data_IF_249793509982
#
_entry.id   IF_249793509982
#
_cell.length_a   1.000
_cell.length_b   1.000
_cell.length_c   1.000
_cell.angle_alpha   90.00
_cell.angle_beta   90.00
_cell.angle_gamma   90.00
#
_symmetry.space_group_name_H-M   'P 1'
#
loop_
_entity.id
_entity.type
_entity.pdbx_description
1 polymer ?
#
# COMPACT_ATOMS: atom_id res chain seq x y z
N UNK A 1 -64.97 -15.33 -117.36
CA UNK A 1 -64.67 -14.59 -116.83
C UNK A 1 -63.29 -15.14 -116.14
N UNK A 2 -61.90 -15.22 -116.75
CA UNK A 2 -60.72 -15.55 -115.73
C UNK A 2 -60.34 -14.56 -115.08
N UNK A 3 -60.64 -15.34 -113.70
CA UNK A 3 -60.22 -14.54 -112.64
C UNK A 3 -59.11 -14.14 -112.31
N UNK A 4 -58.84 -12.67 -112.38
CA UNK A 4 -57.40 -11.98 -112.47
C UNK A 4 -57.16 -12.37 -110.94
N UNK A 5 -55.62 -13.23 -110.92
CA UNK A 5 -54.89 -13.60 -109.81
C UNK A 5 -54.18 -12.39 -108.85
N UNK A 6 -54.87 -12.24 -108.29
CA UNK A 6 -54.24 -11.35 -107.20
C UNK A 6 -52.91 -11.16 -106.86
N UNK A 7 -52.05 -10.76 -107.06
CA UNK A 7 -50.49 -11.38 -106.76
C UNK A 7 -50.83 -11.30 -105.10
N UNK A 8 -49.94 -12.53 -104.30
CA UNK A 8 -49.96 -12.83 -103.12
C UNK A 8 -49.53 -11.12 -102.33
N UNK A 9 -48.75 -10.31 -102.95
CA UNK A 9 -48.31 -9.19 -102.20
C UNK A 9 -48.84 -7.76 -102.57
N UNK A 10 -50.20 -7.92 -103.31
CA UNK A 10 -51.03 -6.58 -103.57
C UNK A 10 -51.63 -6.17 -102.42
N UNK A 11 -51.33 -4.89 -102.05
CA UNK A 11 -52.17 -4.30 -101.05
C UNK A 11 -52.61 -2.96 -101.53
N UNK A 12 -54.20 -2.41 -101.60
CA UNK A 12 -54.60 -1.45 -101.91
C UNK A 12 -54.14 0.29 -101.15
N UNK A 13 -54.22 -0.38 -99.82
CA UNK A 13 -54.14 0.89 -98.97
C UNK A 13 -52.73 0.48 -97.89
N UNK A 14 -52.35 1.77 -97.18
CA UNK A 14 -51.28 1.49 -96.03
C UNK A 14 -51.89 2.31 -94.82
N UNK A 15 -51.37 1.78 -93.88
CA UNK A 15 -51.88 2.52 -92.55
C UNK A 15 -50.42 2.68 -91.95
N UNK A 16 -50.57 3.96 -91.69
CA UNK A 16 -49.07 4.47 -91.38
C UNK A 16 -49.62 4.73 -89.87
N UNK A 17 -48.73 4.56 -89.28
CA UNK A 17 -48.64 5.61 -87.45
C UNK A 17 -47.67 6.21 -87.24
N UNK A 18 -47.60 7.22 -86.91
CA UNK A 18 -46.45 8.71 -86.38
C UNK A 18 -46.77 9.01 -85.29
N UNK A 19 -45.87 8.30 -84.24
CA UNK A 19 -45.75 9.25 -82.65
C UNK A 19 -45.12 10.45 -82.41
N UNK A 20 -45.85 11.27 -81.60
CA UNK A 20 -45.34 11.88 -81.14
C UNK A 20 -44.01 11.85 -80.53
N UNK A 21 -42.45 12.87 -80.48
CA UNK A 21 -41.78 12.40 -79.62
C UNK A 21 -41.91 12.34 -78.39
N UNK A 22 -41.24 11.74 -77.69
CA UNK A 22 -41.13 11.93 -75.77
C UNK A 22 -40.80 12.82 -75.61
N UNK A 23 -39.89 13.71 -76.13
CA UNK A 23 -39.14 15.05 -76.18
C UNK A 23 -40.22 16.27 -75.80
N UNK A 24 -41.50 15.65 -76.56
CA UNK A 24 -42.43 16.76 -76.75
C UNK A 24 -43.52 16.33 -75.26
N UNK A 25 -43.24 15.03 -74.97
CA UNK A 25 -44.38 14.48 -73.89
C UNK A 25 -44.25 14.87 -72.66
N UNK A 26 -45.51 14.66 -71.88
CA UNK A 26 -45.16 14.33 -70.49
C UNK A 26 -45.46 13.54 -69.67
N UNK A 27 -44.67 12.69 -69.73
CA UNK A 27 -44.87 11.06 -68.58
C UNK A 27 -45.96 11.47 -67.17
N UNK A 28 -46.95 10.40 -67.59
CA UNK A 28 -47.43 10.26 -66.07
C UNK A 28 -47.34 8.80 -65.88
N UNK A 29 -46.61 8.29 -65.23
CA UNK A 29 -46.45 7.02 -64.45
C UNK A 29 -47.54 5.96 -63.74
N UNK A 30 -47.14 5.03 -63.89
CA UNK A 30 -48.13 4.13 -63.38
C UNK A 30 -49.79 4.26 -63.49
N UNK A 31 -50.49 4.80 -64.82
CA UNK A 31 -51.13 5.42 -65.04
C UNK A 31 -52.46 3.80 -65.95
N UNK A 32 -51.82 3.30 -66.67
CA UNK A 32 -52.70 2.09 -67.25
C UNK A 32 -52.15 1.23 -66.23
N UNK A 33 -52.87 0.58 -65.47
CA UNK A 33 -52.40 -0.95 -64.56
C UNK A 33 -53.42 -2.01 -65.38
N UNK A 34 -52.82 -2.95 -65.78
CA UNK A 34 -53.14 -4.21 -66.12
C UNK A 34 -52.35 -5.40 -65.32
N UNK A 35 -53.18 -6.39 -65.19
CA UNK A 35 -52.58 -7.93 -65.06
C UNK A 35 -52.56 -8.73 -66.29
N UNK A 36 -50.71 -9.13 -66.78
CA UNK A 36 -50.50 -9.98 -67.11
C UNK A 36 -49.85 -11.25 -66.97
N UNK A 37 -50.07 -12.60 -67.30
CA UNK A 37 -49.80 -13.62 -66.48
C UNK A 37 -49.44 -13.63 -64.55
N UNK A 38 -50.67 -13.24 -63.92
CA UNK A 38 -50.80 -13.11 -62.78
C UNK A 38 -49.79 -11.97 -61.99
N UNK A 39 -48.77 -11.16 -62.58
CA UNK A 39 -48.62 -9.87 -62.78
C UNK A 39 -48.81 -8.80 -62.54
N UNK A 40 -49.16 -7.77 -61.73
CA UNK A 40 -49.26 -6.28 -61.69
C UNK A 40 -48.13 -5.30 -62.95
N UNK A 41 -49.09 -4.80 -64.09
CA UNK A 41 -48.16 -4.42 -65.38
C UNK A 41 -48.68 -3.15 -65.29
N UNK A 42 -47.64 -1.97 -64.86
CA UNK A 42 -47.89 -0.60 -64.91
C UNK A 42 -47.13 0.06 -66.19
N UNK A 43 -48.01 0.63 -66.67
CA UNK A 43 -47.66 1.49 -68.45
C UNK A 43 -47.94 2.87 -68.14
N UNK A 44 -46.85 3.64 -68.47
CA UNK A 44 -47.14 5.01 -68.32
C UNK A 44 -47.96 5.75 -69.47
N UNK A 45 -48.56 6.70 -69.13
CA UNK A 45 -49.24 7.60 -70.10
C UNK A 45 -48.41 8.96 -70.85
N UNK A 46 -48.20 8.69 -71.97
CA UNK A 46 -47.40 10.23 -72.18
C UNK A 46 -48.90 11.31 -72.86
N UNK A 47 -48.59 12.71 -72.16
CA UNK A 47 -49.28 13.49 -72.85
C UNK A 47 -48.68 14.53 -73.34
N UNK A 48 -49.41 15.29 -74.32
CA UNK A 48 -48.70 16.44 -75.04
C UNK A 48 -48.35 17.37 -74.01
N UNK A 49 -47.07 18.09 -73.45
CA UNK A 49 -46.83 19.05 -72.93
C UNK A 49 -47.11 20.29 -73.67
N UNK A 50 -47.28 20.53 -75.05
CA UNK A 50 -48.44 21.57 -75.69
C UNK A 50 -48.82 21.19 -76.46
N UNK A 51 -50.36 21.25 -76.26
CA UNK A 51 -51.10 20.31 -77.36
C UNK A 51 -51.25 21.32 -78.70
N UNK A 52 -51.27 22.34 -78.73
CA UNK A 52 -51.59 23.14 -80.00
C UNK A 52 -49.73 23.13 -80.84
N UNK A 53 -48.86 23.00 -80.23
CA UNK A 53 -47.76 22.25 -80.70
C UNK A 53 -47.36 21.15 -81.21
N UNK A 54 -48.13 20.49 -80.23
CA UNK A 54 -48.25 18.36 -80.51
C UNK A 54 -49.59 18.33 -82.03
N UNK A 55 -50.22 19.43 -81.92
CA UNK A 55 -51.30 19.09 -83.43
C UNK A 55 -50.14 19.24 -84.50
N UNK A 56 -49.27 20.25 -84.49
CA UNK A 56 -48.34 20.63 -85.62
C UNK A 56 -47.24 19.40 -86.45
N UNK A 57 -46.61 18.98 -85.25
CA UNK A 57 -45.95 17.81 -85.34
C UNK A 57 -46.25 16.73 -86.28
N UNK A 58 -47.38 16.27 -85.88
CA UNK A 58 -48.17 14.85 -86.79
C UNK A 58 -48.47 15.31 -87.98
N UNK A 59 -49.73 16.35 -88.59
CA UNK A 59 -49.87 16.84 -89.57
C UNK A 59 -48.45 16.75 -90.48
N UNK A 60 -47.22 17.79 -90.11
CA UNK A 60 -46.30 18.14 -90.72
C UNK A 60 -45.73 16.94 -91.07
N UNK A 61 -45.47 15.48 -90.09
CA UNK A 61 -44.82 14.78 -90.26
C UNK A 61 -45.91 13.64 -91.68
N UNK A 62 -46.87 13.66 -91.25
CA UNK A 62 -47.59 13.39 -92.68
C UNK A 62 -47.62 13.35 -94.20
N UNK A 63 -47.88 15.21 -94.23
CA UNK A 63 -48.02 16.01 -95.31
C UNK A 63 -45.81 15.73 -95.99
N UNK A 64 -44.90 15.74 -94.86
CA UNK A 64 -43.97 15.61 -95.09
C UNK A 64 -43.50 13.36 -95.77
N UNK A 65 -43.96 12.62 -95.21
CA UNK A 65 -44.05 11.17 -96.09
C UNK A 65 -45.39 11.04 -97.11
N UNK A 66 -46.49 12.11 -97.24
CA UNK A 66 -46.91 11.83 -98.15
C UNK A 66 -46.21 11.85 -99.67
N UNK A 67 -45.24 13.64 -99.26
CA UNK A 67 -44.68 14.07 -100.46
C UNK A 67 -43.43 13.32 -100.83
N UNK A 68 -42.86 12.64 -100.15
CA UNK A 68 -41.23 12.24 -100.09
C UNK A 68 -41.32 10.83 -100.41
N UNK A 69 -42.58 9.93 -99.70
CA UNK A 69 -42.55 8.82 -99.32
C UNK A 69 -43.76 7.97 -100.50
N UNK A 70 -44.58 8.44 -100.04
CA UNK A 70 -46.09 8.18 -100.67
C UNK A 70 -45.87 7.91 -102.23
N UNK A 71 -46.27 6.79 -102.80
CA UNK A 71 -45.94 7.31 -104.43
C UNK A 71 -47.05 8.38 -105.16
N UNK A 72 -48.17 8.35 -104.52
CA UNK A 72 -49.27 9.27 -104.89
C UNK A 72 -49.48 10.65 -104.49
N UNK A 73 -48.46 10.97 -103.05
CA UNK A 73 -48.82 12.26 -102.41
C UNK A 73 -49.66 12.30 -101.66
N UNK A 74 -49.78 14.10 -101.85
CA UNK A 74 -51.00 13.97 -100.84
C UNK A 74 -52.41 13.55 -101.22
N UNK A 75 -52.70 13.39 -102.53
CA UNK A 75 -53.40 12.92 -103.47
C UNK A 75 -54.04 11.20 -102.99
N UNK A 76 -52.94 11.01 -102.45
CA UNK A 76 -53.28 9.74 -102.15
C UNK A 76 -53.73 9.11 -100.59
N UNK A 77 -53.48 10.32 -99.41
CA UNK A 77 -53.73 10.38 -97.88
C UNK A 77 -55.26 9.94 -98.08
N UNK A 78 -55.82 9.07 -97.94
CA UNK A 78 -57.42 9.02 -98.00
C UNK A 78 -57.96 9.89 -96.44
N UNK A 79 -57.28 10.03 -95.24
CA UNK A 79 -57.58 10.55 -94.46
C UNK A 79 -56.44 10.46 -92.64
N UNK A 80 -56.28 10.64 -92.15
CA UNK A 80 -56.49 10.25 -90.52
C UNK A 80 -56.48 11.32 -89.57
N UNK A 81 -56.62 10.54 -88.07
CA UNK A 81 -57.11 10.70 -87.07
C UNK A 81 -55.68 10.70 -86.05
N UNK A 82 -55.99 12.11 -85.41
CA UNK A 82 -55.06 12.12 -84.40
C UNK A 82 -55.56 12.27 -82.82
N UNK A 83 -54.57 10.74 -82.52
CA UNK A 83 -55.12 10.36 -81.07
C UNK A 83 -54.60 10.89 -80.07
N UNK A 84 -55.25 11.88 -79.08
CA UNK A 84 -54.11 11.66 -78.21
C UNK A 84 -54.74 11.62 -76.60
N UNK A 85 -55.71 10.30 -76.72
CA UNK A 85 -56.63 10.47 -75.41
C UNK A 85 -55.85 8.58 -75.42
N UNK A 86 -54.95 7.96 -76.29
CA UNK A 86 -54.17 6.92 -76.12
C UNK A 86 -52.69 7.13 -75.09
N UNK A 87 -51.91 5.79 -74.99
CA UNK A 87 -50.63 5.38 -74.25
C UNK A 87 -49.83 6.61 -74.43
N UNK A 88 -49.72 6.97 -76.29
CA UNK A 88 -48.50 7.94 -76.68
C UNK A 88 -49.38 8.66 -77.49
N UNK A 89 -49.75 9.99 -77.75
CA UNK A 89 -49.91 10.76 -78.78
C UNK A 89 -49.46 10.55 -80.53
N UNK A 90 -50.43 10.14 -80.97
CA UNK A 90 -49.91 9.71 -82.50
C UNK A 90 -50.94 10.43 -83.77
N UNK A 91 -50.52 10.30 -84.61
CA UNK A 91 -51.37 9.86 -86.27
C UNK A 91 -51.56 8.87 -86.59
N UNK A 92 -52.74 8.72 -86.76
CA UNK A 92 -53.04 7.17 -87.62
C UNK A 92 -53.69 7.64 -89.26
N UNK A 93 -52.90 7.50 -90.05
CA UNK A 93 -53.41 8.03 -91.55
C UNK A 93 -53.11 7.07 -92.43
N UNK A 94 -54.26 7.11 -93.49
CA UNK A 94 -54.59 5.89 -94.61
C UNK A 94 -53.88 6.42 -96.06
N UNK A 95 -53.03 6.05 -96.85
CA UNK A 95 -52.72 6.08 -97.72
C UNK A 95 -52.97 4.58 -99.07
N UNK A 96 -53.11 5.57 -100.13
CA UNK A 96 -53.39 4.47 -101.55
C UNK A 96 -51.62 3.78 -102.27
N UNK A 97 -51.57 3.11 -101.98
CA UNK A 97 -50.55 2.06 -102.74
C UNK A 97 -50.15 2.44 -104.76
N UNK A 98 -51.83 3.10 -104.82
CA UNK A 98 -51.49 3.43 -106.47
C UNK A 98 -50.51 4.33 -107.14
N UNK A 99 -50.36 3.69 -108.17
CA UNK A 99 -49.72 4.47 -109.32
C UNK A 99 -50.16 3.88 -110.49
N UNK A 100 -49.81 5.75 -111.74
CA UNK A 100 -49.79 4.94 -112.99
C UNK A 100 -49.46 4.09 -113.58
N UNK A 101 -50.54 3.23 -114.75
CA UNK A 101 -50.14 2.58 -115.05
C UNK A 101 -49.43 2.62 -115.92
N UNK A 102 -48.04 1.61 -116.22
CA UNK A 102 -47.25 2.17 -117.42
C UNK A 102 -47.57 2.22 -118.41
N UNK A 103 -48.22 0.97 -118.83
CA UNK A 103 -48.33 0.54 -120.79
C UNK A 103 -50.47 1.04 -120.45
N UNK A 104 -50.77 1.86 -119.45
CA UNK A 104 -52.61 2.69 -119.60
C UNK A 104 -53.05 3.54 -119.06
N UNK A 105 -52.29 4.76 -119.50
CA UNK A 105 -52.78 6.10 -119.96
C UNK A 105 -54.33 6.21 -119.07
N UNK A 106 -54.17 7.33 -118.12
CA UNK A 106 -55.14 7.54 -117.39
C UNK A 106 -55.86 6.31 -116.26
N UNK A 107 -55.19 5.14 -115.93
CA UNK A 107 -55.52 4.01 -115.12
C UNK A 107 -54.22 3.85 -114.53
N UNK A 108 -54.63 3.52 -113.11
CA UNK A 108 -54.56 3.23 -111.65
C UNK A 108 -53.63 1.74 -111.86
N UNK A 109 -52.67 1.08 -111.22
CA UNK A 109 -52.30 0.18 -110.68
C UNK A 109 -51.91 0.11 -109.41
N UNK A 110 -52.22 -0.89 -108.97
CA UNK A 110 -51.79 -1.12 -107.55
C UNK A 110 -50.37 -1.57 -107.31
N UNK A 111 -49.28 -0.43 -106.78
CA UNK A 111 -47.69 -1.01 -106.60
C UNK A 111 -47.21 -0.44 -105.41
N UNK A 112 -47.24 -1.32 -104.69
CA UNK A 112 -46.47 -1.52 -103.02
C UNK A 112 -45.59 -1.50 -103.30
N UNK A 113 -44.84 -2.09 -103.83
CA UNK A 113 -43.30 -2.20 -104.52
C UNK A 113 -42.74 -0.65 -104.97
N UNK A 114 -43.24 0.28 -104.78
CA UNK A 114 -42.55 1.39 -105.42
C UNK A 114 -42.24 2.26 -103.53
N UNK A 115 -42.94 2.11 -102.71
CA UNK A 115 -42.64 2.92 -101.15
C UNK A 115 -42.32 1.48 -100.37
N UNK A 116 -43.11 0.59 -100.58
CA UNK A 116 -43.05 -0.63 -99.45
C UNK A 116 -42.06 -1.55 -99.67
N UNK A 117 -42.43 -2.20 -100.94
CA UNK A 117 -41.35 -3.11 -101.36
C UNK A 117 -40.29 -3.32 -102.15
N UNK A 118 -40.02 -4.33 -103.06
CA UNK A 118 -38.70 -4.28 -103.78
C UNK A 118 -39.18 -4.04 -105.08
N UNK A 119 -39.18 -3.07 -105.85
CA UNK A 119 -39.80 -2.85 -107.57
C UNK A 119 -38.59 -2.72 -108.09
N UNK A 120 -39.08 -2.98 -109.49
CA UNK A 120 -37.63 -3.04 -110.65
C UNK A 120 -37.36 -2.06 -110.86
N UNK A 121 -38.24 -1.14 -110.98
CA UNK A 121 -37.80 0.33 -111.42
C UNK A 121 -37.42 1.27 -110.45
N UNK A 122 -37.13 1.06 -108.95
CA UNK A 122 -36.73 1.75 -107.62
C UNK A 122 -35.10 1.19 -107.61
N UNK A 123 -34.52 1.86 -108.06
CA UNK A 123 -32.80 1.29 -107.76
C UNK A 123 -32.13 2.65 -107.23
N UNK A 124 -30.78 2.33 -106.80
CA UNK A 124 -29.98 3.25 -106.48
C UNK A 124 -29.53 4.52 -107.66
N UNK A 125 -29.53 5.27 -107.82
CA UNK A 125 -29.38 6.33 -108.93
C UNK A 125 -27.58 6.55 -108.38
N UNK A 126 -26.85 6.72 -107.91
CA UNK A 126 -25.60 6.60 -107.30
C UNK A 126 -24.89 5.94 -105.55
N UNK A 127 -23.58 6.04 -105.33
CA UNK A 127 -22.81 5.25 -104.37
C UNK A 127 -22.45 3.83 -105.31
N UNK A 128 -22.02 3.25 -104.30
CA UNK A 128 -21.47 1.57 -104.51
C UNK A 128 -22.70 0.24 -104.52
N UNK A 129 -23.84 1.11 -104.35
CA UNK A 129 -24.84 0.25 -104.83
C UNK A 129 -25.56 0.26 -105.82
N UNK A 130 -25.15 1.23 -107.12
CA UNK A 130 -25.53 2.23 -108.00
C UNK A 130 -26.10 0.73 -108.89
N UNK A 131 -27.84 0.85 -109.69
CA UNK A 131 -28.35 0.30 -110.61
C UNK A 131 -28.53 -0.74 -109.71
N UNK A 132 -28.14 -1.24 -108.52
CA UNK A 132 -29.43 -2.64 -107.58
C UNK A 132 -30.57 -2.04 -106.95
N UNK A 133 -31.17 -2.94 -107.17
CA UNK A 133 -32.64 -2.55 -106.44
C UNK A 133 -32.46 -2.32 -105.37
N UNK A 134 -33.47 -1.37 -104.75
CA UNK A 134 -33.67 -0.68 -103.24
C UNK A 134 -34.70 -1.71 -102.89
N UNK A 135 -34.47 -2.40 -101.49
CA UNK A 135 -35.17 -2.93 -100.70
C UNK A 135 -36.29 -2.37 -100.03
N UNK A 136 -37.43 -3.12 -99.98
CA UNK A 136 -38.61 -2.36 -99.27
C UNK A 136 -38.06 -1.76 -97.65
N UNK A 137 -37.41 -2.89 -96.62
CA UNK A 137 -36.98 -1.91 -95.48
C UNK A 137 -35.96 -1.06 -95.86
N UNK A 138 -34.92 -0.79 -96.51
CA UNK A 138 -34.71 0.04 -97.17
C UNK A 138 -34.56 1.53 -96.83
N UNK A 139 -35.88 1.89 -97.76
CA UNK A 139 -36.86 2.76 -98.51
C UNK A 139 -37.80 2.94 -96.65
N UNK A 140 -38.33 2.33 -96.18
CA UNK A 140 -38.59 2.65 -94.71
C UNK A 140 -37.56 3.22 -93.96
N UNK A 141 -36.18 2.75 -94.34
CA UNK A 141 -34.60 2.98 -93.06
C UNK A 141 -34.58 4.91 -93.56
N UNK A 142 -34.61 5.04 -94.98
CA UNK A 142 -34.60 6.14 -95.63
C UNK A 142 -35.41 7.00 -95.13
N UNK A 143 -36.71 6.82 -95.42
CA UNK A 143 -37.89 7.69 -95.27
C UNK A 143 -38.09 7.78 -93.58
N UNK A 144 -37.60 7.14 -92.75
CA UNK A 144 -37.59 7.24 -91.26
C UNK A 144 -36.35 8.78 -90.63
N UNK A 145 -35.59 8.21 -91.94
CA UNK A 145 -34.39 9.13 -91.65
C UNK A 145 -34.15 10.62 -91.94
N UNK A 146 -35.31 10.49 -93.55
CA UNK A 146 -35.68 11.78 -93.78
C UNK A 146 -36.70 12.65 -93.30
N UNK A 147 -37.45 12.12 -92.64
CA UNK A 147 -38.14 12.59 -92.32
C UNK A 147 -37.78 13.12 -90.53
N UNK A 148 -36.78 12.70 -90.00
CA UNK A 148 -35.94 12.96 -88.60
C UNK A 148 -35.53 14.19 -89.08
N UNK A 149 -34.61 13.98 -90.24
CA UNK A 149 -33.82 15.25 -90.99
C UNK A 149 -34.30 16.74 -90.60
N UNK A 150 -35.79 16.24 -91.39
CA UNK A 150 -36.72 17.31 -92.03
C UNK A 150 -37.29 18.16 -90.43
N UNK A 151 -38.16 17.33 -89.80
CA UNK A 151 -38.49 17.57 -88.42
C UNK A 151 -37.25 18.32 -87.38
N UNK A 152 -36.17 17.95 -87.58
CA UNK A 152 -35.10 18.43 -86.81
C UNK A 152 -34.63 20.12 -87.69
N UNK A 153 -35.07 19.65 -88.73
CA UNK A 153 -34.65 21.07 -89.73
C UNK A 153 -35.73 22.43 -89.40
N UNK A 154 -36.89 21.82 -89.24
CA UNK A 154 -37.68 22.58 -88.62
C UNK A 154 -38.04 22.70 -87.11
N UNK A 155 -37.21 22.43 -86.11
CA UNK A 155 -36.80 23.28 -84.85
C UNK A 155 -37.45 21.93 -83.86
N UNK A 156 -38.31 20.92 -83.79
CA UNK A 156 -38.37 19.68 -83.64
C UNK A 156 -37.86 19.18 -82.46
N UNK A 157 -38.11 18.75 -81.31
CA UNK A 157 -36.53 17.99 -80.57
C UNK A 157 -36.59 16.47 -80.99
N UNK A 158 -36.50 16.33 -82.07
CA UNK A 158 -35.89 14.50 -82.44
C UNK A 158 -34.85 14.24 -82.65
N UNK A 159 -34.50 13.07 -81.86
CA UNK A 159 -33.28 12.93 -81.77
C UNK A 159 -32.72 12.39 -83.35
N UNK A 160 -32.20 12.14 -83.96
CA UNK A 160 -31.32 12.49 -85.42
C UNK A 160 -30.76 11.22 -85.61
N UNK A 161 -29.78 10.92 -84.75
CA UNK A 161 -29.12 9.43 -84.46
C UNK A 161 -30.44 8.03 -83.43
N UNK A 162 -30.30 7.49 -84.28
CA UNK A 162 -31.07 6.16 -83.77
C UNK A 162 -30.46 5.66 -82.64
N UNK A 163 -30.82 5.65 -81.32
CA UNK A 163 -30.10 4.88 -80.32
C UNK A 163 -29.40 3.76 -80.87
N UNK A 164 -28.96 3.24 -79.60
CA UNK A 164 -28.05 2.00 -80.02
C UNK A 164 -29.01 0.56 -79.62
N UNK A 165 -29.62 0.77 -79.26
CA UNK A 165 -30.95 0.06 -78.46
C UNK A 165 -32.26 -0.08 -79.72
N UNK A 166 -31.94 0.74 -80.61
CA UNK A 166 -33.63 0.59 -81.45
C UNK A 166 -33.87 -0.58 -82.37
N UNK A 167 -32.66 -1.49 -82.62
CA UNK A 167 -33.06 -3.14 -82.84
C UNK A 167 -33.63 -3.95 -81.78
N UNK A 168 -33.46 -3.38 -80.17
CA UNK A 168 -34.28 -3.87 -79.19
C UNK A 168 -35.14 -3.88 -78.88
N UNK A 169 -36.25 -4.70 -80.18
CA UNK A 169 -38.11 -4.41 -79.40
C UNK A 169 -37.64 -4.47 -77.80
N UNK A 170 -38.29 -3.68 -77.80
CA UNK A 170 -38.98 -3.66 -75.96
C UNK A 170 -39.58 -4.78 -75.61
N UNK A 171 -39.12 -6.15 -75.83
CA UNK A 171 -39.77 -7.27 -75.20
C UNK A 171 -40.36 -6.68 -73.93
N UNK A 172 -41.34 -7.19 -74.16
CA UNK A 172 -42.79 -6.57 -72.34
C UNK A 172 -41.65 -7.03 -71.33
N UNK A 173 -41.08 -7.91 -71.05
CA UNK A 173 -40.37 -9.19 -70.36
C UNK A 173 -39.34 -8.16 -69.91
N UNK A 174 -38.59 -7.78 -70.24
CA UNK A 174 -37.23 -6.77 -69.74
C UNK A 174 -38.05 -5.47 -69.53
N UNK A 175 -38.94 -4.43 -69.41
CA UNK A 175 -39.56 -3.41 -69.04
C UNK A 175 -39.97 -4.17 -67.68
N UNK A 176 -40.87 -4.88 -67.50
CA UNK A 176 -41.45 -5.38 -66.62
C UNK A 176 -40.87 -5.89 -65.28
N UNK A 177 -39.32 -6.51 -66.06
CA UNK A 177 -38.09 -6.57 -64.83
C UNK A 177 -37.34 -5.94 -64.73
N UNK A 178 -37.25 -4.56 -65.59
CA UNK A 178 -36.44 -3.53 -64.72
C UNK A 178 -37.58 -2.58 -64.02
N UNK A 179 -38.80 -2.57 -64.10
CA UNK A 179 -39.24 -1.82 -62.79
C UNK A 179 -39.66 -3.03 -61.91
N UNK A 180 -39.62 -4.23 -61.70
CA UNK A 180 -39.75 -4.91 -60.82
C UNK A 180 -38.22 -4.94 -59.81
N UNK A 181 -37.33 -4.37 -60.19
CA UNK A 181 -36.03 -4.48 -59.98
C UNK A 181 -35.46 -3.28 -58.92
N UNK A 182 -36.37 -1.89 -60.07
CA UNK A 182 -36.75 -1.32 -59.26
C UNK A 182 -37.24 -0.76 -57.95
N UNK A 183 -38.48 -1.30 -58.28
CA UNK A 183 -39.22 -1.53 -56.89
C UNK A 183 -39.11 -2.90 -55.99
N UNK A 184 -38.15 -3.85 -55.90
CA UNK A 184 -37.72 -4.43 -54.67
C UNK A 184 -36.47 -3.36 -54.47
N UNK A 185 -35.46 -3.08 -55.07
CA UNK A 185 -34.79 -1.71 -54.34
C UNK A 185 -35.41 -0.97 -53.72
N UNK A 186 -36.66 -0.34 -53.82
CA UNK A 186 -37.29 0.78 -52.94
C UNK A 186 -37.62 -0.06 -51.96
N UNK A 187 -38.56 -0.94 -51.72
CA UNK A 187 -38.52 -2.05 -50.53
C UNK A 187 -37.22 -2.30 -50.00
N UNK A 188 -36.36 -2.80 -50.29
CA UNK A 188 -34.79 -3.34 -49.57
C UNK A 188 -34.50 -1.48 -48.76
N UNK A 189 -34.47 -0.56 -49.50
CA UNK A 189 -34.07 1.17 -49.09
C UNK A 189 -34.89 1.42 -47.92
N UNK A 190 -36.44 1.23 -48.15
CA UNK A 190 -37.62 1.20 -46.64
C UNK A 190 -37.17 0.28 -45.63
N UNK A 191 -36.61 -0.87 -46.00
CA UNK A 191 -36.10 -2.07 -44.97
C UNK A 191 -35.11 -1.34 -44.14
N UNK A 192 -33.91 -1.19 -45.17
CA UNK A 192 -32.41 -0.27 -44.29
C UNK A 192 -33.48 0.37 -43.01
N UNK A 193 -34.07 1.70 -43.73
CA UNK A 193 -34.64 3.19 -43.05
C UNK A 193 -35.17 2.10 -41.97
N UNK A 194 -36.09 1.27 -41.61
CA UNK A 194 -36.40 0.98 -40.85
C UNK A 194 -35.74 0.40 -39.35
N UNK A 195 -34.72 -0.47 -40.25
CA UNK A 195 -33.70 -1.04 -39.54
C UNK A 195 -32.53 -0.28 -38.80
N UNK A 196 -32.25 0.86 -39.56
CA UNK A 196 -31.67 2.09 -39.14
C UNK A 196 -32.35 2.75 -38.07
N UNK A 197 -33.47 2.92 -37.53
CA UNK A 197 -34.60 3.46 -36.82
C UNK A 197 -34.69 2.37 -35.67
N UNK A 198 -34.23 1.39 -36.02
CA UNK A 198 -34.38 -0.16 -35.02
C UNK A 198 -33.17 0.15 -34.11
N UNK A 199 -31.71 0.05 -34.83
CA UNK A 199 -30.44 0.52 -34.51
C UNK A 199 -30.37 1.43 -33.22
N UNK A 200 -30.89 2.85 -33.93
CA UNK A 200 -31.09 4.04 -33.25
C UNK A 200 -31.70 4.06 -31.98
N UNK A 201 -32.90 3.57 -31.95
CA UNK A 201 -33.43 3.35 -30.50
C UNK A 201 -32.47 2.30 -29.94
N UNK A 202 -31.64 1.37 -30.10
CA UNK A 202 -31.35 0.86 -29.84
C UNK A 202 -30.21 1.39 -28.74
N UNK A 203 -29.01 2.06 -29.93
CA UNK A 203 -28.31 2.88 -28.95
C UNK A 203 -28.79 4.01 -28.03
N UNK A 204 -29.86 4.52 -28.42
CA UNK A 204 -30.35 5.11 -27.48
C UNK A 204 -30.66 5.09 -25.77
N UNK A 205 -31.15 3.74 -26.22
CA UNK A 205 -31.69 3.27 -25.12
C UNK A 205 -30.11 2.64 -23.83
N UNK A 206 -29.02 2.14 -24.93
CA UNK A 206 -27.89 1.71 -24.21
C UNK A 206 -27.35 3.01 -23.70
N UNK A 207 -27.27 4.37 -24.35
CA UNK A 207 -26.95 5.65 -23.91
C UNK A 207 -27.95 5.82 -22.40
N UNK A 208 -29.14 6.00 -22.19
CA UNK A 208 -29.58 6.03 -20.96
C UNK A 208 -29.17 5.27 -19.86
N UNK A 209 -28.84 3.64 -20.20
CA UNK A 209 -28.51 2.83 -19.21
C UNK A 209 -27.15 2.92 -18.76
N UNK A 210 -26.18 3.75 -19.33
CA UNK A 210 -25.11 4.21 -19.55
C UNK A 210 -25.43 5.38 -18.56
N UNK A 211 -26.01 6.15 -18.49
CA UNK A 211 -26.14 7.54 -17.43
C UNK A 211 -26.35 7.19 -16.53
N UNK A 212 -27.35 6.14 -16.46
CA UNK A 212 -28.37 5.59 -15.25
C UNK A 212 -26.93 4.50 -14.54
N UNK A 213 -26.21 3.88 -14.89
CA UNK A 213 -25.47 2.87 -14.39
C UNK A 213 -24.18 4.24 -13.68
N UNK A 214 -24.02 5.32 -14.52
CA UNK A 214 -23.20 6.39 -13.92
C UNK A 214 -23.43 6.98 -12.87
N UNK A 215 -24.92 7.44 -12.37
CA UNK A 215 -25.70 8.16 -11.33
C UNK A 215 -25.68 7.00 -10.43
N UNK A 216 -25.96 5.72 -10.33
CA UNK A 216 -25.65 4.86 -9.57
C UNK A 216 -24.90 4.77 -9.37
N UNK A 217 -23.40 4.24 -9.70
CA UNK A 217 -22.04 4.53 -9.43
C UNK A 217 -22.02 5.46 -8.70
N UNK A 218 -22.11 7.02 -9.27
CA UNK A 218 -21.87 8.09 -8.05
C UNK A 218 -23.03 8.11 -6.46
N UNK A 219 -23.46 7.64 -6.58
CA UNK A 219 -24.14 7.26 -4.99
C UNK A 219 -24.05 6.62 -4.37
N UNK A 220 -23.27 5.52 -5.07
CA UNK A 220 -22.55 4.35 -4.13
C UNK A 220 -21.17 4.63 -3.99
N UNK A 221 -20.53 5.35 -4.19
CA UNK A 221 -19.52 6.51 -4.23
C UNK A 221 -19.45 7.42 -3.05
N UNK A 222 -20.68 8.21 -2.89
CA UNK A 222 -21.18 8.88 -2.40
C UNK A 222 -21.25 8.49 -0.29
N UNK A 223 -21.93 7.31 -0.81
CA UNK A 223 -22.30 6.13 0.18
C UNK A 223 -21.47 5.49 1.19
N UNK A 224 -20.28 5.58 0.52
CA UNK A 224 -18.93 4.49 0.78
C UNK A 224 -18.43 5.51 1.53
N UNK A 225 -18.01 6.38 0.82
CA UNK A 225 -17.38 8.04 1.53
C UNK A 225 -17.73 8.15 3.10
N UNK A 226 -18.87 8.44 2.73
CA UNK A 226 -20.16 8.70 4.43
C UNK A 226 -20.00 7.44 5.26
N UNK A 227 -19.61 6.27 4.69
CA UNK A 227 -19.95 5.10 5.70
C UNK A 227 -18.41 4.99 6.25
N UNK A 228 -16.95 5.61 5.41
CA UNK A 228 -15.69 5.53 5.53
C UNK A 228 -15.52 6.64 6.86
N UNK A 229 -16.22 7.51 6.61
CA UNK A 229 -15.84 9.27 7.37
C UNK A 229 -17.22 8.34 9.31
N UNK A 230 -18.13 7.54 8.96
CA UNK A 230 -18.44 7.40 10.27
C UNK A 230 -17.54 6.25 10.72
N UNK A 231 -16.95 5.33 9.94
CA UNK A 231 -16.19 4.22 10.59
C UNK A 231 -14.95 5.17 11.10
N UNK A 232 -14.27 6.05 10.35
CA UNK A 232 -13.42 6.72 11.22
C UNK A 232 -13.52 7.64 12.23
N UNK A 233 -14.80 7.97 12.30
CA UNK A 233 -15.00 8.70 13.80
C UNK A 233 -15.26 7.09 14.85
N UNK A 234 -15.82 6.42 14.65
CA UNK A 234 -16.21 5.43 15.69
C UNK A 234 -15.03 4.89 16.01
N UNK A 235 -13.92 4.70 14.90
CA UNK A 235 -12.31 4.00 15.48
C UNK A 235 -12.22 5.14 16.57
N UNK A 236 -11.99 6.62 16.12
CA UNK A 236 -11.28 7.48 16.60
C UNK A 236 -12.15 7.98 18.42
N UNK A 237 -13.20 7.56 18.49
CA UNK A 237 -14.06 7.32 19.58
C UNK A 237 -13.59 6.13 20.83
N UNK A 238 -13.11 5.57 19.90
CA UNK A 238 -13.02 3.77 20.08
C UNK A 238 -11.87 3.96 21.09
N UNK A 239 -10.99 4.48 19.69
CA UNK A 239 -9.45 5.13 20.99
C UNK A 239 -9.39 6.02 21.71
N UNK A 240 -10.13 6.80 21.97
CA UNK A 240 -10.31 8.13 22.89
C UNK A 240 -11.26 7.11 23.87
N UNK A 241 -11.81 6.40 23.86
CA UNK A 241 -12.27 5.50 25.63
C UNK A 241 -11.18 4.75 25.73
N UNK A 242 -10.65 3.79 24.88
CA UNK A 242 -9.74 3.05 25.42
C UNK A 242 -8.53 3.95 25.86
N UNK A 243 -7.77 4.93 25.51
CA UNK A 243 -6.96 5.78 25.96
C UNK A 243 -7.69 6.34 27.47
N UNK A 244 -8.80 6.76 27.13
CA UNK A 244 -9.32 7.09 28.86
C UNK A 244 -9.30 6.18 30.21
N UNK A 245 -9.53 4.72 29.36
CA UNK A 245 -9.56 3.57 30.41
C UNK A 245 -8.11 3.53 30.95
N UNK A 246 -7.34 3.22 29.69
CA UNK A 246 -5.87 3.03 30.17
C UNK A 246 -5.55 4.20 31.31
N UNK A 247 -5.39 5.61 30.84
CA UNK A 247 -4.98 6.04 31.88
C UNK A 247 -5.46 6.10 33.10
N UNK A 248 -7.32 5.88 33.21
CA UNK A 248 -7.68 5.82 35.05
C UNK A 248 -7.25 4.51 35.39
N UNK A 249 -6.67 3.32 34.92
CA UNK A 249 -6.58 2.02 34.95
C UNK A 249 -4.91 2.39 35.60
N UNK A 250 -3.96 3.61 35.04
CA UNK A 250 -2.72 3.68 35.35
C UNK A 250 -3.34 4.82 36.41
N UNK A 251 -4.17 5.17 36.39
CA UNK A 251 -4.23 6.86 38.04
C UNK A 251 -4.40 5.69 38.85
N UNK A 252 -5.38 4.84 38.90
CA UNK A 252 -5.74 3.72 39.77
C UNK A 252 -4.95 3.37 40.29
N UNK A 253 -4.00 2.19 39.53
CA UNK A 253 -2.56 1.46 39.64
C UNK A 253 -1.33 2.69 40.53
N UNK A 254 -1.33 3.89 40.09
CA UNK A 254 -0.48 4.65 40.83
C UNK A 254 -0.53 4.38 42.49
N UNK A 255 -2.09 5.16 42.57
CA UNK A 255 -2.50 5.33 43.78
C UNK A 255 -2.47 4.29 44.21
N UNK A 256 -2.88 2.84 44.27
CA UNK A 256 -2.70 1.92 44.94
C UNK A 256 -1.25 1.48 45.22
N UNK A 257 -0.61 1.75 44.25
CA UNK A 257 0.95 1.31 44.32
C UNK A 257 1.79 2.38 45.66
N UNK A 258 1.43 3.57 45.81
CA UNK A 258 1.35 5.04 46.66
C UNK A 258 0.86 4.40 48.39
N UNK A 259 -0.65 4.15 48.06
CA UNK A 259 -1.26 3.42 49.11
C UNK A 259 -0.41 2.03 50.12
N UNK A 260 0.27 1.58 48.92
CA UNK A 260 0.97 0.28 49.53
C UNK A 260 2.50 0.49 49.64
N UNK A 261 3.03 1.47 49.39
CA UNK A 261 4.51 1.97 49.89
C UNK A 261 4.01 3.19 51.06
N UNK A 262 2.91 4.25 51.26
CA UNK A 262 2.40 4.16 52.86
C UNK A 262 2.83 3.53 53.95
N UNK A 263 1.93 2.46 53.16
CA UNK A 263 1.56 1.43 54.36
C UNK A 263 2.60 0.87 55.31
N UNK A 264 4.04 0.49 53.58
CA UNK A 264 4.65 -0.14 54.10
C UNK A 264 6.27 0.77 54.41
N UNK A 265 5.80 1.73 54.80
CA UNK A 265 6.71 2.98 54.87
C UNK A 265 6.30 2.94 56.96
N UNK A 266 4.91 2.72 57.26
CA UNK A 266 4.27 2.90 58.57
C UNK A 266 4.68 1.46 59.01
N UNK A 267 4.80 0.23 58.62
CA UNK A 267 5.03 -0.95 58.76
C UNK A 267 6.52 -0.80 59.21
N UNK A 268 7.27 0.05 58.35
CA UNK A 268 8.85 0.19 58.47
C UNK A 268 9.06 0.64 59.77
N UNK A 269 8.41 2.28 60.11
CA UNK A 269 8.67 3.07 61.13
C UNK A 269 8.02 2.46 62.51
N UNK A 270 7.38 1.58 62.56
CA UNK A 270 6.14 1.00 63.53
C UNK A 270 7.62 -0.28 64.20
N UNK A 271 8.40 -1.05 63.16
CA UNK A 271 8.99 -1.83 63.28
C UNK A 271 10.21 -1.64 63.92
N UNK A 272 10.88 0.05 63.11
CA UNK A 272 12.15 0.53 64.10
C UNK A 272 11.70 0.93 65.33
N UNK A 273 10.60 1.72 65.64
CA UNK A 273 9.88 1.93 67.10
C UNK A 273 10.03 0.70 68.07
N UNK A 274 9.80 -0.19 67.69
CA UNK A 274 9.89 -1.49 68.26
C UNK A 274 11.03 -2.20 68.74
N UNK A 275 12.05 -2.02 67.43
CA UNK A 275 13.73 -2.41 67.57
C UNK A 275 14.29 -1.33 68.64
N UNK A 276 13.65 0.15 68.60
CA UNK A 276 14.75 0.73 69.42
C UNK A 276 14.38 1.12 70.76
N UNK A 277 13.25 0.64 71.21
CA UNK A 277 12.45 0.30 72.09
C UNK A 277 13.08 -0.71 72.91
N UNK A 278 13.24 -2.14 72.33
CA UNK A 278 14.13 -3.03 72.65
C UNK A 278 15.66 -2.95 73.32
N UNK A 279 16.24 -2.33 72.39
CA UNK A 279 17.15 -1.90 72.05
C UNK A 279 17.60 -0.91 73.76
N UNK A 280 16.84 0.06 73.98
CA UNK A 280 16.88 0.87 75.35
C UNK A 280 16.43 -0.17 76.07
N UNK A 281 15.10 -1.14 76.90
CA UNK A 281 15.48 -2.07 77.22
C UNK A 281 16.32 -2.95 77.53
N UNK A 282 17.08 -3.75 76.50
CA UNK A 282 18.78 -4.08 76.89
C UNK A 282 19.63 -3.02 77.26
N UNK A 283 19.53 -2.04 76.98
CA UNK A 283 20.52 -1.10 77.66
C UNK A 283 20.37 -0.48 78.85
N UNK A 284 19.25 -0.67 79.37
CA UNK A 284 19.06 -0.23 80.68
C UNK A 284 19.05 -1.47 81.45
N UNK A 285 18.67 -2.54 81.27
CA UNK A 285 19.07 -4.21 81.49
C UNK A 285 21.01 -4.16 81.72
N UNK A 286 21.60 -4.09 80.73
CA UNK A 286 22.63 -3.58 80.75
C UNK A 286 23.77 -2.82 81.82
N UNK A 287 22.85 -1.56 82.19
CA UNK A 287 23.42 -0.80 82.63
C UNK A 287 23.02 -1.06 84.45
N UNK A 288 22.00 -1.53 84.83
CA UNK A 288 21.68 -2.13 85.71
C UNK A 288 22.44 -3.62 86.11
N UNK A 289 22.65 -4.41 85.19
CA UNK A 289 23.54 -5.12 85.48
C UNK A 289 25.09 -5.08 86.05
N UNK A 290 25.63 -4.06 84.73
CA UNK A 290 26.97 -3.35 85.58
C UNK A 290 27.47 -2.73 87.01
N UNK A 291 26.01 -1.85 87.13
CA UNK A 291 25.88 -1.31 88.55
C UNK A 291 26.06 -2.40 89.72
N UNK A 292 25.04 -3.39 89.35
CA UNK A 292 25.25 -4.84 90.58
C UNK A 292 26.13 -5.11 90.21
N UNK A 293 26.95 -5.44 89.55
CA UNK A 293 28.20 -6.10 89.32
C UNK A 293 29.25 -5.32 90.00
N UNK A 294 29.34 -3.88 89.77
CA UNK A 294 30.41 -3.27 90.36
C UNK A 294 30.16 -3.00 91.66
N UNK A 295 28.79 -2.79 92.55
CA UNK A 295 28.42 -2.55 93.59
C UNK A 295 29.19 -4.01 94.51
N UNK A 296 28.73 -4.97 93.60
CA UNK A 296 29.47 -6.84 94.33
C UNK A 296 31.18 -6.65 94.36
N UNK A 297 31.80 -6.28 93.33
CA UNK A 297 33.20 -5.86 93.23
C UNK A 297 33.54 -5.08 94.49
N UNK A 298 32.77 -3.81 94.91
CA UNK A 298 33.22 -2.94 95.58
C UNK A 298 33.04 -3.63 96.93
N UNK A 299 32.01 -4.05 97.46
CA UNK A 299 31.58 -4.98 98.62
C UNK A 299 32.94 -5.98 98.79
N UNK A 300 32.90 -6.77 97.76
CA UNK A 300 34.31 -8.04 97.65
C UNK A 300 35.69 -7.54 98.29
N UNK A 301 36.25 -6.63 97.16
CA UNK A 301 37.05 -5.52 97.93
C UNK A 301 37.14 -4.86 99.22
N UNK A 302 35.99 -4.35 99.64
CA UNK A 302 35.98 -4.09 101.06
C UNK A 302 36.36 -4.67 102.30
N UNK A 303 35.60 -5.93 101.62
CA UNK A 303 35.75 -7.28 102.92
C UNK A 303 37.16 -7.21 103.14
N UNK A 304 37.61 -7.90 101.71
CA UNK A 304 39.14 -8.00 101.84
C UNK A 304 40.38 -7.06 102.19
N UNK A 305 39.88 -6.13 102.15
CA UNK A 305 40.57 -4.75 102.95
C UNK A 305 41.01 -4.69 104.27
N UNK A 306 39.37 -4.92 104.57
CA UNK A 306 39.17 -4.94 106.28
C UNK A 306 39.82 -6.34 107.10
N UNK A 307 40.18 -7.46 106.03
CA UNK A 307 40.47 -8.71 106.27
C UNK A 307 42.18 -8.60 106.18
N UNK A 308 42.80 -7.63 105.37
CA UNK A 308 44.13 -7.55 105.36
C UNK A 308 44.33 -6.76 106.61
N UNK A 309 43.69 -5.62 106.78
CA UNK A 309 43.79 -4.90 107.85
C UNK A 309 44.26 -5.92 109.01
N UNK A 310 43.42 -6.29 109.33
CA UNK A 310 43.16 -7.27 110.62
C UNK A 310 44.37 -8.54 111.19
N UNK A 311 44.87 -8.87 109.33
CA UNK A 311 46.18 -9.83 109.37
C UNK A 311 47.52 -8.82 109.67
N UNK A 312 47.26 -7.39 109.15
CA UNK A 312 48.82 -6.54 109.70
C UNK A 312 48.58 -6.49 111.53
N UNK A 313 47.19 -5.95 111.68
CA UNK A 313 47.75 -5.17 113.10
C UNK A 313 47.81 -7.01 113.71
N UNK A 314 47.51 -8.33 113.88
CA UNK A 314 47.57 -9.52 114.34
C UNK A 314 49.44 -9.96 114.12
N UNK A 315 49.97 -9.51 113.08
CA UNK A 315 51.33 -9.82 112.90
C UNK A 315 51.93 -8.95 113.62
N UNK A 316 51.58 -7.14 113.94
CA UNK A 316 52.08 -6.17 114.33
C UNK A 316 52.22 -6.61 115.91
N UNK A 317 50.98 -6.97 116.49
CA UNK A 317 50.86 -8.08 118.10
C UNK A 317 52.15 -8.93 118.23
N UNK A 318 52.37 -10.01 117.20
CA UNK A 318 53.08 -10.73 117.51
C UNK A 318 54.55 -10.59 117.41
N UNK A 319 55.15 -9.58 116.46
CA UNK A 319 56.41 -8.99 115.98
C UNK A 319 56.99 -8.52 117.54
N UNK A 320 55.74 -7.77 118.11
CA UNK A 320 56.16 -6.86 119.87
C UNK A 320 56.17 -8.12 120.45
N UNK A 321 55.56 -9.15 121.18
CA UNK A 321 55.44 -10.09 122.13
C UNK A 321 57.06 -10.59 121.77
N UNK A 322 57.61 -11.11 119.98
CA UNK A 322 58.74 -11.23 120.04
C UNK A 322 59.71 -10.94 120.48
N UNK A 323 59.65 -9.57 120.11
CA UNK A 323 60.79 -8.42 120.41
C UNK A 323 61.09 -8.33 121.66
N UNK A 324 59.79 -8.51 122.65
CA UNK A 324 59.81 -8.29 124.28
C UNK A 324 60.52 -9.70 124.98
N UNK A 325 60.20 -10.54 124.49
CA UNK A 325 60.94 -11.94 124.70
C UNK A 325 62.50 -12.21 124.72
N UNK A 326 62.70 -11.53 123.32
CA UNK A 326 64.13 -11.07 122.89
C UNK A 326 65.28 -10.41 123.97
N UNK A 327 64.38 -9.22 124.53
CA UNK A 327 64.63 -8.31 125.30
C UNK A 327 64.97 -8.75 127.05
N UNK A 328 64.36 -9.64 126.98
CA UNK A 328 64.47 -10.53 128.20
C UNK A 328 65.45 -11.33 128.54
N UNK A 329 65.67 -11.85 127.60
CA UNK A 329 66.76 -13.38 127.14
C UNK A 329 68.20 -12.36 127.36
N UNK A 330 68.32 -11.16 126.58
CA UNK A 330 69.46 -10.34 126.34
C UNK A 330 69.93 -10.17 127.66
N UNK A 331 68.76 -9.35 128.38
CA UNK A 331 69.34 -9.11 130.21
C UNK A 331 69.49 -10.38 130.92
N UNK A 332 69.32 -11.25 131.04
CA UNK A 332 69.42 -12.38 131.66
C UNK A 332 70.83 -13.06 131.16
N UNK A 333 71.38 -12.94 129.89
CA UNK A 333 72.96 -13.06 129.65
C UNK A 333 73.57 -12.12 130.00
N UNK A 334 73.62 -10.87 130.06
CA UNK A 334 74.49 -9.57 130.11
C UNK A 334 74.72 -9.81 131.49
N UNK A 335 73.85 -10.07 133.03
CA UNK A 335 73.64 -9.99 133.62
C UNK A 335 74.56 -11.87 134.30
N UNK A 336 74.73 -12.96 133.59
CA UNK A 336 75.58 -13.66 134.02
C UNK A 336 76.70 -13.69 133.39
N UNK A 337 77.21 -12.82 132.37
CA UNK A 337 78.51 -12.60 131.72
C UNK A 337 79.23 -11.70 133.16
N UNK A 338 78.46 -10.85 133.06
CA UNK A 338 79.38 -9.51 134.52
C UNK A 338 79.34 -10.62 135.71
N UNK A 339 78.73 -11.08 136.51
CA UNK A 339 79.20 -12.09 137.37
C UNK A 339 80.40 -13.00 137.38
N UNK A 340 80.60 -13.64 136.04
CA UNK A 340 81.86 -14.23 136.08
C UNK A 340 83.01 -14.18 135.34
N UNK A 341 82.95 -12.24 134.85
CA UNK A 341 84.43 -11.64 134.72
C UNK A 341 84.78 -10.91 136.24
N UNK A 342 83.42 -10.69 137.12
CA UNK A 342 84.47 -10.19 138.31
C UNK A 342 84.98 -11.09 139.25
N UNK A 343 84.67 -12.59 139.52
CA UNK A 343 85.15 -13.49 139.93
C UNK A 343 86.33 -13.58 139.45
N UNK A 344 86.94 -14.21 138.00
CA UNK A 344 88.26 -14.03 137.26
C UNK A 344 89.13 -12.94 137.62
N UNK A 345 88.61 -11.29 137.71
CA UNK A 345 89.44 -10.52 137.77
C UNK A 345 89.94 -10.50 139.09
N UNK A 346 89.45 -10.89 140.24
CA UNK A 346 89.92 -10.51 141.90
C UNK A 346 90.81 -12.12 142.23
N UNK A 347 91.39 -13.15 141.36
CA UNK A 347 92.17 -14.06 141.95
C UNK A 347 93.49 -13.81 141.10
N UNK A 348 93.85 -12.45 140.43
CA UNK A 348 94.94 -11.62 139.85
C UNK A 348 95.78 -11.06 140.85
N UNK A 349 94.93 -10.51 141.90
CA UNK A 349 95.40 -9.40 142.41
C UNK A 349 96.08 -9.81 144.23
N UNK A 350 96.44 -10.80 143.95
CA UNK A 350 97.63 -11.01 145.08
C UNK A 350 99.14 -11.98 144.00
N UNK A 351 99.67 -10.87 143.47
CA UNK A 351 100.83 -10.30 144.06
C UNK A 351 102.23 -11.28 144.89
N UNK A 352 102.53 -11.16 143.97
CA UNK A 352 104.03 -11.27 143.81
C UNK A 352 104.53 -10.01 144.70
N UNK A 353 104.54 -10.02 146.10
CA UNK A 353 105.34 -9.21 146.65
C UNK A 353 106.93 -10.68 147.55
N UNK A 354 107.47 -10.56 146.71
CA UNK A 354 108.62 -10.80 146.94
C UNK A 354 109.38 -10.10 145.71
N UNK A 355 109.00 -8.72 145.24
CA UNK A 355 109.59 -7.62 145.46
C UNK A 355 110.13 -7.76 147.30
N UNK A 356 111.34 -7.72 147.46
CA UNK A 356 112.29 -7.24 147.24
C UNK A 356 113.72 -7.47 147.69
N UNK A 357 114.75 -7.75 147.42
CA UNK A 357 116.03 -7.49 147.76
C UNK A 357 116.59 -8.11 149.29
N UNK A 358 117.25 -9.62 148.89
CA UNK A 358 118.62 -9.13 149.63
C UNK A 358 119.56 -9.41 148.53
N UNK A 359 119.75 -8.77 147.27
CA UNK A 359 121.17 -8.64 147.72
C UNK A 359 121.68 -7.44 149.44
N UNK A 360 122.04 -8.46 149.84
CA UNK A 360 122.79 -9.27 150.48
C UNK A 360 123.15 -10.14 149.02
N UNK A 361 124.11 -9.05 148.54
CA UNK A 361 125.25 -9.47 147.33
C UNK A 361 125.36 -11.12 147.13
N UNK A 362 125.19 -10.88 145.60
CA UNK A 362 126.22 -10.42 144.67
C UNK A 362 125.90 -10.50 142.69
N UNK A 363 125.49 -9.38 142.31
CA UNK A 363 126.47 -9.36 140.64
C UNK A 363 125.34 -9.38 139.87
N UNK A 364 125.61 -8.08 138.88
CA UNK A 364 124.68 -7.63 137.93
C UNK A 364 124.51 -8.27 137.08
N UNK A 365 124.44 -9.23 136.22
CA UNK A 365 124.52 -9.45 135.26
C UNK A 365 122.61 -10.38 135.03
N UNK A 366 122.43 -10.30 136.26
CA UNK A 366 120.97 -10.97 136.15
C UNK A 366 119.82 -9.73 135.78
N UNK A 367 120.09 -8.49 136.31
CA UNK A 367 118.90 -7.33 135.84
C UNK A 367 118.67 -7.55 134.40
N UNK A 368 119.35 -7.82 133.89
CA UNK A 368 119.31 -7.78 132.12
C UNK A 368 118.11 -8.81 131.69
N UNK A 369 118.32 -9.70 132.25
CA UNK A 369 117.58 -10.91 132.27
C UNK A 369 116.03 -10.94 132.32
N UNK A 370 115.81 -10.09 133.31
CA UNK A 370 114.71 -10.21 133.72
C UNK A 370 113.63 -9.13 133.15
N UNK A 371 114.23 -8.09 132.27
CA UNK A 371 113.83 -6.91 131.86
C UNK A 371 112.94 -7.53 130.40
N UNK A 372 113.74 -8.62 129.53
CA UNK A 372 113.81 -9.07 128.53
C UNK A 372 112.41 -10.01 128.90
N UNK A 373 112.00 -11.06 129.65
CA UNK A 373 111.40 -11.91 130.08
C UNK A 373 109.97 -11.29 129.67
N UNK A 374 109.43 -9.90 130.66
CA UNK A 374 108.43 -9.20 130.79
C UNK A 374 108.02 -8.54 129.78
N UNK A 375 108.42 -8.15 128.77
CA UNK A 375 108.15 -7.48 127.24
C UNK A 375 107.74 -8.77 126.15
N UNK A 376 108.16 -9.49 126.42
CA UNK A 376 107.11 -11.14 125.59
C UNK A 376 106.16 -11.45 126.28
N UNK A 377 105.68 -11.29 127.35
CA UNK A 377 104.43 -11.73 127.84
C UNK A 377 102.83 -11.01 127.50
N UNK A 378 103.30 -9.82 127.25
CA UNK A 378 102.12 -8.84 127.18
C UNK A 378 101.47 -8.96 125.71
N UNK A 379 102.56 -9.07 124.65
CA UNK A 379 102.51 -9.23 123.07
C UNK A 379 101.43 -10.19 122.44
N UNK A 380 101.12 -11.20 123.23
CA UNK A 380 100.65 -12.48 123.15
C UNK A 380 99.06 -12.27 123.11
N UNK A 381 98.58 -11.94 124.10
CA UNK A 381 97.52 -12.14 124.82
C UNK A 381 96.39 -11.23 124.32
N UNK A 382 96.60 -9.79 123.66
CA UNK A 382 95.61 -8.41 122.91
C UNK A 382 95.30 -9.12 121.07
N UNK A 383 96.26 -9.92 120.88
CA UNK A 383 95.99 -10.56 119.12
C UNK A 383 95.12 -11.31 119.47
N UNK A 384 95.05 -11.79 120.14
CA UNK A 384 93.85 -13.42 120.38
C UNK A 384 92.37 -13.09 120.55
N UNK A 385 92.55 -11.95 121.10
CA UNK A 385 90.41 -11.09 121.57
C UNK A 385 90.26 -10.22 120.31
N UNK A 386 91.17 -10.07 119.41
CA UNK A 386 90.77 -9.01 118.23
C UNK A 386 90.71 -9.61 117.23
N UNK A 387 91.11 -10.79 117.09
CA UNK A 387 90.87 -12.22 116.16
C UNK A 387 89.15 -12.17 116.53
N UNK A 388 88.87 -13.33 117.09
CA UNK A 388 87.71 -13.41 117.33
C UNK A 388 86.23 -12.51 117.49
N UNK A 389 86.82 -11.39 117.67
CA UNK A 389 85.75 -10.35 117.95
C UNK A 389 85.35 -9.81 115.97
N UNK A 390 86.35 -10.01 115.36
CA UNK A 390 86.86 -10.13 113.83
C UNK A 390 85.52 -11.60 112.97
N UNK A 391 85.92 -12.27 113.70
CA UNK A 391 85.27 -13.75 113.30
C UNK A 391 83.56 -13.41 113.28
N UNK A 392 83.44 -12.83 114.46
CA UNK A 392 81.78 -13.42 114.83
C UNK A 392 80.99 -12.00 113.92
N UNK A 393 81.80 -11.00 113.51
CA UNK A 393 81.20 -9.92 112.26
C UNK A 393 80.84 -10.63 111.30
N UNK A 394 81.55 -10.66 110.74
CA UNK A 394 81.53 -11.45 109.16
C UNK A 394 80.92 -13.04 109.32
N UNK A 395 80.91 -13.41 110.80
CA UNK A 395 79.94 -14.27 110.46
C UNK A 395 78.13 -14.23 110.29
N UNK A 396 77.77 -12.67 111.21
CA UNK A 396 76.83 -11.93 111.01
C UNK A 396 76.66 -11.53 109.41
N UNK A 397 77.55 -11.00 108.57
CA UNK A 397 77.36 -10.89 107.46
C UNK A 397 77.09 -11.60 106.18
N UNK A 398 77.57 -12.99 106.79
CA UNK A 398 77.47 -13.94 105.74
C UNK A 398 76.09 -13.94 105.84
N UNK A 399 75.70 -14.33 107.12
CA UNK A 399 73.76 -14.64 107.43
C UNK A 399 73.15 -14.07 107.04
N UNK A 400 73.46 -12.67 106.87
CA UNK A 400 72.35 -11.23 106.40
C UNK A 400 72.54 -11.37 104.56
N UNK A 401 73.78 -11.91 103.89
CA UNK A 401 73.87 -11.98 102.30
C UNK A 401 72.71 -13.51 102.19
N UNK A 402 73.21 -14.57 102.70
CA UNK A 402 72.56 -16.24 102.73
C UNK A 402 70.59 -15.89 103.14
N UNK A 403 70.23 -14.40 104.05
CA UNK A 403 68.53 -14.40 104.10
C UNK A 403 68.15 -13.54 102.53
N UNK A 404 68.98 -13.04 101.81
CA UNK A 404 68.36 -12.40 100.50
C UNK A 404 68.39 -13.26 99.64
N UNK A 405 69.48 -14.41 99.39
CA UNK A 405 69.39 -15.56 98.70
C UNK A 405 68.25 -16.44 98.92
N UNK A 406 66.95 -16.17 99.54
CA UNK A 406 66.37 -17.05 99.92
C UNK A 406 64.91 -17.00 99.69
N UNK A 407 64.75 -15.57 99.65
CA UNK A 407 63.02 -14.87 99.39
C UNK A 407 63.28 -14.63 98.07
N UNK A 408 63.65 -14.90 97.20
CA UNK A 408 64.41 -14.25 95.22
C UNK A 408 64.44 -15.74 94.52
N UNK A 409 63.89 -16.61 94.49
CA UNK A 409 63.77 -17.91 93.58
C UNK A 409 62.24 -18.26 93.85
N UNK A 410 62.40 -18.02 92.32
CA UNK A 410 61.23 -19.43 91.83
C UNK A 410 61.85 -20.88 92.15
#
# INVERSE_FOLDING_TARGET
MDGVRVQKNSFETSLFVVYLPKSMCKEIPDYYTSEVDGREVKRPRYVARDYEEAKKYPEESMRWLAENFIPGGIDAVAGGDMNFDESTPHIQFQADTLSPHPDKPGTLRCRPGIAYNTDPTVRYTSGPKKGKQISGQQKFIDAQRGLREHMHALGYPVELEVSERHDESLNLDRYTEQQDRERDLKNREGEVEVKKRSVQRDMDAIERDREQAAKELKQAQEANEKAQSVLQHAEEQARAVAERVLNEAREKAEQEAEQIRSDARKDAEQTMGLAEAQADELHDLAEETARSKASEITATARSEAETITRQVDEARKQAERDAEKIRSEAQDEAKIIIEEAVKSGQQLEHLDKKFLVLELHDSPELLERYTQFKKSQTSSKHSDARRRAQERIEKRRLQQQQQRDRDGGD
#
